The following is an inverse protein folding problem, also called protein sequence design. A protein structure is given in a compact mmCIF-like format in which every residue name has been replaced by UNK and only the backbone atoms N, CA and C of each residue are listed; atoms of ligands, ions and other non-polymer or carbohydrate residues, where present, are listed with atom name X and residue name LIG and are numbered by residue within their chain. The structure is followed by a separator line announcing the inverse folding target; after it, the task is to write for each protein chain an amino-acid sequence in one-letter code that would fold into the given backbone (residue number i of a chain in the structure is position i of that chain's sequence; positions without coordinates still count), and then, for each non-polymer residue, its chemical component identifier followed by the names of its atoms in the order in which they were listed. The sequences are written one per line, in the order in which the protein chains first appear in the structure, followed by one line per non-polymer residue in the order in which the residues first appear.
data_IF_026124582191
#
_entry.id   IF_026124582191
#
_cell.length_a   1.000
_cell.length_b   1.000
_cell.length_c   1.000
_cell.angle_alpha   90.00
_cell.angle_beta   90.00
_cell.angle_gamma   90.00
#
_symmetry.space_group_name_H-M   'P 1'
#
loop_
_entity.id
_entity.type
_entity.pdbx_description
1 polymer ?
#
# COMPACT_ATOMS: atom_id res chain seq x y z
N UNK A 1 39.73 -6.57 55.27
CA UNK A 1 40.76 -8.07 55.20
C UNK A 1 39.43 -9.09 55.47
N UNK A 2 38.86 -9.45 54.36
CA UNK A 2 39.51 -10.25 52.82
C UNK A 2 38.74 -10.60 52.40
N UNK A 3 37.99 -10.07 51.08
CA UNK A 3 37.66 -10.30 49.75
C UNK A 3 37.09 -11.67 49.14
N UNK A 4 35.65 -11.68 49.11
CA UNK A 4 35.33 -12.77 47.91
C UNK A 4 34.98 -12.31 47.05
N UNK A 5 35.62 -11.76 45.87
CA UNK A 5 35.71 -11.51 44.83
C UNK A 5 35.81 -13.46 44.11
N UNK A 6 34.90 -12.73 43.28
CA UNK A 6 34.74 -14.21 42.02
C UNK A 6 33.11 -14.45 41.80
N UNK A 7 32.04 -13.64 41.24
CA UNK A 7 31.11 -14.04 40.76
C UNK A 7 31.45 -13.60 39.16
N UNK A 8 31.75 -14.77 38.41
CA UNK A 8 32.28 -14.40 37.20
C UNK A 8 31.16 -13.46 36.41
N UNK A 9 31.43 -12.60 35.66
CA UNK A 9 31.07 -11.86 34.76
C UNK A 9 30.54 -12.42 33.82
N UNK A 10 30.66 -13.99 33.34
CA UNK A 10 30.67 -14.54 32.17
C UNK A 10 29.17 -14.82 31.69
N UNK A 11 28.60 -15.02 32.82
CA UNK A 11 27.17 -15.35 32.39
C UNK A 11 26.36 -13.85 32.24
N UNK A 12 26.48 -13.09 31.87
CA UNK A 12 25.96 -11.99 30.97
C UNK A 12 26.14 -11.83 29.89
N UNK A 13 27.22 -12.17 29.07
CA UNK A 13 27.89 -11.92 27.73
C UNK A 13 26.96 -13.02 26.76
N UNK A 14 25.93 -13.90 27.28
CA UNK A 14 25.20 -14.47 26.07
C UNK A 14 23.76 -13.62 26.05
N UNK A 15 23.69 -12.45 26.55
CA UNK A 15 22.69 -11.33 26.44
C UNK A 15 23.34 -9.67 26.05
N UNK A 16 24.18 -10.29 24.52
CA UNK A 16 24.25 -9.06 23.65
C UNK A 16 23.83 -8.81 23.18
N UNK A 17 22.65 -7.63 23.30
CA UNK A 17 21.30 -7.21 22.85
C UNK A 17 21.82 -6.71 21.09
N UNK A 18 21.81 -7.60 20.14
CA UNK A 18 21.73 -6.85 19.02
C UNK A 18 21.54 -5.87 18.54
N UNK A 19 22.61 -5.22 18.17
CA UNK A 19 22.88 -3.67 17.87
C UNK A 19 21.74 -3.05 17.29
N UNK A 20 20.90 -1.89 17.71
CA UNK A 20 19.62 -1.66 16.93
C UNK A 20 19.86 -1.40 15.33
N UNK A 21 20.48 -1.36 15.22
CA UNK A 21 20.94 -0.66 14.01
C UNK A 21 21.46 -1.83 12.85
N UNK A 22 21.58 -3.13 13.36
CA UNK A 22 22.44 -4.24 12.54
C UNK A 22 21.34 -4.97 11.45
N UNK A 23 20.03 -5.04 11.77
CA UNK A 23 18.60 -5.25 11.06
C UNK A 23 18.00 -4.51 10.50
N UNK A 24 18.78 -3.40 10.32
CA UNK A 24 17.89 -1.65 9.31
C UNK A 24 18.75 -2.04 8.32
N UNK A 25 20.31 -2.18 7.93
CA UNK A 25 20.75 -1.89 6.31
C UNK A 25 21.13 -3.21 5.85
N UNK A 26 21.18 -4.86 6.14
CA UNK A 26 20.91 -5.55 5.54
C UNK A 26 19.81 -6.31 5.36
N UNK A 27 18.50 -6.09 5.78
CA UNK A 27 17.19 -6.54 5.77
C UNK A 27 16.62 -5.85 4.60
N UNK A 28 16.67 -4.67 4.28
CA UNK A 28 15.81 -3.67 3.86
C UNK A 28 15.59 -3.78 2.32
N UNK A 29 16.56 -4.25 1.67
CA UNK A 29 16.61 -4.53 0.24
C UNK A 29 16.13 -5.82 -0.34
N UNK A 30 16.38 -7.09 0.62
CA UNK A 30 16.16 -8.23 -0.38
C UNK A 30 14.81 -8.70 0.60
N UNK A 31 14.16 -8.13 1.66
CA UNK A 31 13.64 -8.70 2.55
C UNK A 31 11.75 -8.22 2.23
N UNK A 32 12.08 -7.25 1.82
CA UNK A 32 10.75 -6.51 1.24
C UNK A 32 9.92 -7.41 0.25
N UNK A 33 10.66 -7.64 -0.81
CA UNK A 33 9.96 -8.98 -2.07
C UNK A 33 9.66 -10.14 -1.16
N UNK A 34 10.75 -10.61 -1.05
CA UNK A 34 10.55 -12.32 0.30
C UNK A 34 9.08 -12.23 0.63
N UNK A 35 8.61 -11.08 0.86
CA UNK A 35 6.79 -11.08 1.24
C UNK A 35 5.83 -11.09 0.36
N UNK A 36 6.56 -10.70 -1.06
CA UNK A 36 5.28 -10.66 -2.13
C UNK A 36 5.78 -11.96 -2.48
N UNK A 37 6.64 -12.91 -2.58
CA UNK A 37 6.76 -14.36 -2.97
C UNK A 37 5.64 -15.43 -2.13
N UNK A 38 4.99 -14.61 -1.50
CA UNK A 38 3.63 -15.40 -0.75
C UNK A 38 2.50 -15.21 -1.58
N UNK A 39 2.73 -13.94 -2.31
CA UNK A 39 1.52 -13.95 -3.10
C UNK A 39 1.19 -14.39 -4.20
N UNK A 40 0.04 -15.77 -3.77
CA UNK A 40 -0.36 -16.62 -5.09
C UNK A 40 -0.84 -16.19 -5.91
N UNK A 41 -0.76 -16.84 -7.14
CA UNK A 41 -0.77 -16.50 -8.70
C UNK A 41 -1.79 -15.86 -8.97
N UNK A 42 -2.79 -16.35 -8.30
CA UNK A 42 -4.14 -15.80 -8.77
C UNK A 42 -4.41 -14.28 -7.96
N UNK A 43 -4.02 -13.81 -6.50
CA UNK A 43 -3.80 -12.27 -6.05
C UNK A 43 -3.19 -11.43 -7.08
N UNK A 44 -2.10 -12.17 -7.47
CA UNK A 44 -1.38 -11.16 -8.24
C UNK A 44 -2.12 -10.70 -9.78
N UNK A 45 -2.75 -11.53 -10.27
CA UNK A 45 -3.68 -11.39 -10.94
C UNK A 45 -4.67 -10.43 -11.25
N UNK A 46 -5.62 -10.58 -9.94
CA UNK A 46 -6.52 -9.85 -9.52
C UNK A 46 -5.85 -8.25 -8.93
N UNK A 47 -4.48 -8.24 -8.27
CA UNK A 47 -3.93 -7.08 -7.90
C UNK A 47 -3.48 -6.01 -9.24
N UNK A 48 -3.21 -6.86 -10.68
CA UNK A 48 -2.81 -6.02 -11.81
C UNK A 48 -4.07 -5.85 -12.56
N UNK A 49 -5.08 -6.30 -12.20
CA UNK A 49 -6.31 -6.02 -13.01
C UNK A 49 -7.05 -4.62 -12.24
N UNK A 50 -6.51 -4.25 -10.85
CA UNK A 50 -7.31 -3.42 -10.44
C UNK A 50 -5.95 -2.47 -10.51
N UNK A 51 -5.07 -2.56 -10.68
CA UNK A 51 -3.89 -1.40 -11.45
C UNK A 51 -4.35 -0.99 -12.59
N UNK A 52 -4.84 -1.66 -13.52
CA UNK A 52 -4.79 -1.17 -14.80
C UNK A 52 -6.37 -0.51 -15.10
N UNK A 53 -7.33 -0.45 -14.31
CA UNK A 53 -8.29 0.27 -14.03
C UNK A 53 -7.96 1.02 -12.84
N UNK A 54 -7.83 1.18 -12.06
CA UNK A 54 -6.53 2.59 -11.26
C UNK A 54 -6.45 3.20 -12.21
N UNK A 55 -5.69 3.44 -13.61
CA UNK A 55 -4.42 3.90 -14.17
C UNK A 55 -6.01 4.64 -14.89
N UNK A 56 -6.71 3.87 -15.56
CA UNK A 56 -8.26 4.55 -15.79
C UNK A 56 -9.11 5.96 -15.93
N UNK A 57 -9.05 5.33 -14.44
CA UNK A 57 -9.07 6.58 -12.87
C UNK A 57 -8.13 7.67 -13.17
N UNK A 58 -7.73 7.63 -13.11
CA UNK A 58 -5.84 8.89 -13.56
C UNK A 58 -6.28 10.01 -15.03
N UNK A 59 -6.58 8.88 -15.82
CA UNK A 59 -6.68 9.03 -17.21
C UNK A 59 -7.93 10.14 -17.22
N UNK A 60 -9.22 9.60 -16.79
CA UNK A 60 -10.50 10.26 -16.57
C UNK A 60 -10.12 11.40 -16.17
N UNK A 61 -9.20 11.59 -15.24
CA UNK A 61 -9.31 12.96 -14.64
C UNK A 61 -8.62 13.91 -15.61
N UNK A 62 -7.42 13.35 -16.12
CA UNK A 62 -6.67 14.36 -17.21
C UNK A 62 -7.50 14.87 -17.90
N UNK A 63 -8.21 13.88 -18.96
CA UNK A 63 -9.32 13.64 -19.97
C UNK A 63 -10.48 15.31 -19.44
N UNK A 64 -10.96 14.92 -18.40
CA UNK A 64 -11.61 15.70 -18.10
C UNK A 64 -11.28 17.64 -18.25
N UNK A 65 -9.58 17.67 -17.41
CA UNK A 65 -8.53 18.67 -17.79
C UNK A 65 -8.45 19.12 -19.31
N UNK A 66 -8.70 18.43 -20.21
CA UNK A 66 -8.66 18.41 -21.73
C UNK A 66 -10.13 19.51 -22.03
N UNK A 67 -11.39 18.74 -21.16
CA UNK A 67 -12.15 19.49 -21.85
C UNK A 67 -12.22 20.89 -21.48
N UNK A 68 -11.43 21.54 -20.13
CA UNK A 68 -11.20 22.70 -19.57
C UNK A 68 -11.41 23.88 -20.47
N UNK A 69 -9.98 23.44 -21.53
CA UNK A 69 -9.90 24.39 -22.65
C UNK A 69 -11.03 24.77 -23.33
N UNK A 70 -11.68 24.08 -24.35
CA UNK A 70 -12.40 24.29 -25.17
C UNK A 70 -13.80 24.79 -24.67
N UNK A 71 -14.02 24.62 -23.02
CA UNK A 71 -15.29 24.92 -22.52
C UNK A 71 -14.98 26.64 -21.87
N UNK A 72 -14.12 26.87 -21.89
CA UNK A 72 -13.46 28.19 -21.60
C UNK A 72 -13.63 29.00 -23.09
N UNK A 73 -13.10 28.60 -23.92
CA UNK A 73 -13.03 29.70 -24.93
C UNK A 73 -14.62 30.02 -25.46
N UNK A 74 -15.39 28.74 -25.16
CA UNK A 74 -16.70 28.92 -25.52
C UNK A 74 -17.38 29.85 -24.24
N UNK A 75 -16.80 29.77 -23.43
CA UNK A 75 -17.48 30.58 -21.82
C UNK A 75 -17.17 32.15 -22.23
N UNK A 76 -15.94 32.10 -22.38
CA UNK A 76 -15.21 33.72 -23.34
C UNK A 76 -15.91 34.59 -24.83
N UNK A 77 -16.09 33.20 -25.95
CA UNK A 77 -16.59 34.22 -26.88
C UNK A 77 -18.43 34.12 -26.92
N UNK A 78 -18.62 33.40 -26.02
CA UNK A 78 -20.48 33.78 -25.96
C UNK A 78 -21.30 32.97 -26.55
N UNK A 79 -20.77 31.59 -26.84
CA UNK A 79 -21.16 30.74 -27.56
C UNK A 79 -21.89 29.48 -27.08
N UNK A 80 -23.34 29.32 -27.14
CA UNK A 80 -23.91 28.36 -26.30
C UNK A 80 -23.30 26.88 -26.21
N UNK A 81 -23.50 26.81 -24.73
CA UNK A 81 -23.50 25.18 -23.83
C UNK A 81 -23.70 24.45 -24.51
N UNK A 82 -23.70 23.96 -25.82
CA UNK A 82 -24.38 22.93 -26.43
C UNK A 82 -24.43 21.76 -25.78
N UNK A 83 -25.75 20.74 -25.41
CA UNK A 83 -25.91 19.92 -24.97
C UNK A 83 -25.24 18.40 -25.27
N UNK A 84 -24.29 18.44 -26.12
CA UNK A 84 -23.27 17.24 -26.33
C UNK A 84 -22.05 17.78 -25.68
N UNK A 85 -21.81 18.63 -25.32
CA UNK A 85 -20.51 18.97 -24.17
C UNK A 85 -20.78 18.38 -23.14
N UNK A 86 -22.43 18.53 -22.57
CA UNK A 86 -23.16 18.27 -20.89
C UNK A 86 -22.74 16.45 -21.49
N UNK A 87 -23.25 15.95 -22.34
CA UNK A 87 -23.65 14.66 -22.82
C UNK A 87 -21.96 13.84 -22.52
N UNK A 88 -21.29 13.96 -22.89
CA UNK A 88 -19.52 13.89 -23.25
C UNK A 88 -19.34 14.25 -21.50
N UNK A 89 -19.01 14.78 -20.68
CA UNK A 89 -19.17 15.53 -19.71
C UNK A 89 -19.24 14.61 -18.70
N UNK A 90 -20.43 13.92 -18.96
CA UNK A 90 -21.54 12.95 -17.61
C UNK A 90 -20.91 11.80 -18.05
N UNK A 91 -20.78 11.08 -19.34
CA UNK A 91 -20.37 9.76 -19.63
C UNK A 91 -19.18 9.79 -19.52
N UNK A 92 -18.09 10.49 -18.93
CA UNK A 92 -16.51 10.43 -19.11
C UNK A 92 -16.89 10.39 -17.55
N UNK A 93 -17.64 11.45 -16.54
CA UNK A 93 -17.79 10.80 -14.68
C UNK A 93 -18.59 9.51 -14.44
N UNK A 94 -19.17 9.19 -15.24
CA UNK A 94 -19.86 7.70 -15.15
C UNK A 94 -18.64 6.52 -15.01
N UNK A 95 -18.06 6.68 -16.54
CA UNK A 95 -17.48 5.72 -17.11
C UNK A 95 -16.07 6.21 -15.71
N UNK A 96 -15.52 6.96 -15.35
CA UNK A 96 -14.73 7.26 -14.33
C UNK A 96 -15.05 6.72 -12.86
N UNK A 97 -16.46 7.08 -12.18
CA UNK A 97 -17.13 6.29 -11.62
C UNK A 97 -16.75 4.69 -11.47
N UNK A 98 -17.03 3.91 -12.69
CA UNK A 98 -17.13 2.57 -12.68
C UNK A 98 -15.66 1.94 -12.76
N UNK A 99 -14.72 2.48 -13.33
CA UNK A 99 -13.49 2.30 -13.02
C UNK A 99 -12.97 2.74 -11.54
N UNK A 100 -12.87 3.61 -10.84
CA UNK A 100 -12.71 3.39 -9.39
C UNK A 100 -13.36 2.78 -8.49
N UNK A 101 -14.83 2.50 -8.84
CA UNK A 101 -15.25 1.07 -8.03
C UNK A 101 -15.00 -0.01 -8.27
N UNK A 102 -14.39 -0.71 -9.44
CA UNK A 102 -13.67 -1.95 -9.51
C UNK A 102 -12.20 -1.88 -9.30
N UNK A 103 -11.76 -0.73 -9.60
CA UNK A 103 -10.39 -0.91 -9.04
C UNK A 103 -10.47 -1.07 -7.54
N UNK A 104 -11.07 -0.18 -6.74
CA UNK A 104 -11.18 -0.13 -5.40
C UNK A 104 -11.28 -1.31 -4.83
N UNK A 105 -12.80 -1.96 -4.98
CA UNK A 105 -13.09 -3.58 -5.16
C UNK A 105 -12.07 -4.07 -5.13
N UNK A 106 -11.59 -4.31 -6.02
CA UNK A 106 -10.26 -5.89 -6.05
C UNK A 106 -9.21 -5.18 -5.78
N UNK A 107 -8.70 -4.09 -5.05
CA UNK A 107 -7.56 -4.30 -4.38
C UNK A 107 -7.55 -4.18 -2.88
N UNK A 108 -8.87 -3.85 -2.48
CA UNK A 108 -9.70 -4.06 -1.11
C UNK A 108 -9.70 -5.50 -1.22
N UNK A 109 -10.28 -6.54 -1.60
CA UNK A 109 -10.80 -8.11 -1.68
C UNK A 109 -9.09 -8.85 -1.76
N UNK A 110 -8.21 -8.26 -2.21
CA UNK A 110 -6.81 -8.79 -2.22
C UNK A 110 -6.27 -8.36 -0.84
N UNK A 111 -6.39 -7.12 -0.68
CA UNK A 111 -5.72 -6.50 0.73
C UNK A 111 -6.55 -7.68 1.70
N UNK A 112 -7.78 -7.91 2.24
CA UNK A 112 -8.61 -8.82 2.87
C UNK A 112 -8.26 -10.51 2.76
N UNK A 113 -7.90 -10.87 1.93
CA UNK A 113 -7.74 -12.12 1.92
C UNK A 113 -5.63 -12.31 2.53
N UNK A 114 -5.14 -11.00 2.27
CA UNK A 114 -3.92 -10.92 2.72
C UNK A 114 -3.92 -11.25 4.47
N UNK A 115 -4.84 -10.27 4.72
CA UNK A 115 -4.51 -9.61 6.04
C UNK A 115 -5.09 -11.08 7.05
N UNK A 116 -5.98 -12.18 6.27
CA UNK A 116 -5.90 -13.54 7.21
C UNK A 116 -5.14 -14.16 6.96
N UNK A 117 -4.53 -14.63 5.62
CA UNK A 117 -3.13 -15.53 5.78
C UNK A 117 -2.37 -15.29 6.44
N UNK A 118 -1.98 -13.63 6.85
CA UNK A 118 -0.71 -13.26 7.53
C UNK A 118 -1.05 -13.76 9.03
N UNK A 119 -2.47 -13.34 9.51
CA UNK A 119 -2.96 -13.55 10.76
C UNK A 119 -2.60 -15.33 11.45
N UNK A 120 -2.59 -15.86 10.44
CA UNK A 120 -2.72 -17.55 10.32
C UNK A 120 -1.66 -17.58 11.11
N UNK A 121 -0.10 -17.36 9.80
CA UNK A 121 1.23 -17.78 9.73
C UNK A 121 1.99 -16.92 10.85
N UNK A 122 1.14 -15.84 11.49
CA UNK A 122 2.11 -15.30 12.75
C UNK A 122 1.50 -15.95 13.72
N UNK A 123 0.15 -16.50 14.10
CA UNK A 123 -0.55 -17.41 15.24
C UNK A 123 0.41 -18.55 15.23
N UNK A 124 0.57 -19.20 13.85
CA UNK A 124 1.52 -20.25 14.02
C UNK A 124 2.79 -20.02 14.14
N UNK A 125 3.39 -19.56 14.46
CA UNK A 125 4.74 -19.26 14.36
C UNK A 125 5.12 -18.51 15.81
N UNK A 126 4.11 -17.98 16.41
CA UNK A 126 4.15 -17.32 18.23
C UNK A 126 3.61 -18.45 18.75
N UNK A 127 3.10 -19.53 18.05
CA UNK A 127 3.29 -20.68 19.03
C UNK A 127 4.38 -21.49 19.25
N UNK A 128 5.08 -21.49 18.47
CA UNK A 128 6.42 -22.16 18.16
C UNK A 128 7.01 -21.89 18.82
N UNK A 129 7.53 -20.39 19.66
CA UNK A 129 8.14 -19.82 20.45
C UNK A 129 8.27 -20.17 22.14
N UNK A 130 9.34 -20.12 22.35
CA UNK A 130 9.87 -20.68 23.83
C UNK A 130 8.94 -19.58 24.87
N UNK A 131 8.75 -20.26 26.03
CA UNK A 131 7.74 -19.35 27.39
C UNK A 131 9.07 -18.25 27.78
N UNK A 132 9.89 -18.65 27.41
CA UNK A 132 11.57 -17.01 28.20
C UNK A 132 10.93 -16.14 27.17
N UNK A 133 10.62 -16.30 25.97
CA UNK A 133 10.22 -15.11 24.91
C UNK A 133 9.16 -14.50 25.36
N UNK A 134 7.94 -15.03 25.22
CA UNK A 134 6.82 -14.11 25.93
C UNK A 134 7.42 -13.96 27.22
N UNK A 135 7.93 -14.54 28.23
CA UNK A 135 7.74 -13.33 29.60
C UNK A 135 9.30 -12.08 29.33
N UNK A 136 10.02 -12.45 28.47
CA UNK A 136 10.43 -10.71 28.08
C UNK A 136 9.33 -9.70 27.33
N UNK A 137 8.80 -10.05 26.99
CA UNK A 137 7.44 -8.97 26.36
C UNK A 137 6.36 -8.89 27.36
N UNK A 138 6.34 -7.36 27.32
CA UNK A 138 5.13 -6.63 28.05
C UNK A 138 3.71 -6.99 27.67
N UNK A 139 2.89 -7.36 28.27
CA UNK A 139 1.72 -8.15 27.96
C UNK A 139 1.31 -7.16 27.32
N UNK A 140 0.10 -7.79 26.38
CA UNK A 140 -0.58 -7.41 25.51
C UNK A 140 0.43 -6.52 24.23
N UNK A 141 1.69 -6.45 23.97
CA UNK A 141 2.37 -5.32 23.39
C UNK A 141 2.84 -6.06 22.34
N UNK A 142 2.91 -7.17 22.26
CA UNK A 142 2.90 -8.33 20.94
C UNK A 142 1.70 -8.65 19.95
N UNK A 143 0.50 -8.63 20.48
CA UNK A 143 -0.42 -8.71 19.34
C UNK A 143 -0.98 -7.28 19.39
N UNK A 144 -1.25 -6.58 20.14
CA UNK A 144 -1.23 -5.28 19.14
C UNK A 144 0.03 -4.07 18.14
N UNK A 145 1.23 -4.74 18.87
CA UNK A 145 1.89 -4.46 17.30
C UNK A 145 1.93 -5.36 15.94
N UNK A 146 1.87 -6.28 15.72
CA UNK A 146 1.31 -6.73 15.01
C UNK A 146 0.02 -6.76 14.29
N UNK A 147 -0.87 -6.51 15.10
CA UNK A 147 -2.28 -6.12 14.37
C UNK A 147 -1.79 -4.46 13.99
N UNK A 148 -1.01 -3.32 14.02
CA UNK A 148 -0.85 -2.54 13.67
C UNK A 148 0.09 -2.87 12.41
N UNK A 149 1.21 -3.53 12.74
CA UNK A 149 1.49 -3.78 11.31
C UNK A 149 0.98 -4.49 10.02
N UNK A 150 0.29 -5.29 10.21
CA UNK A 150 -1.14 -5.77 9.65
C UNK A 150 -1.95 -4.70 8.78
N UNK A 151 -2.15 -3.72 9.81
CA UNK A 151 -3.18 -2.86 9.43
C UNK A 151 -2.29 -1.90 8.62
N UNK A 152 -1.28 -1.35 8.48
CA UNK A 152 -0.59 -0.50 7.66
C UNK A 152 -0.69 -1.42 6.42
N UNK A 153 -0.24 -2.64 5.99
CA UNK A 153 -0.13 -3.48 5.03
C UNK A 153 -1.48 -3.44 4.49
N UNK A 154 -2.53 -3.84 5.00
CA UNK A 154 -3.63 -3.91 5.15
C UNK A 154 -4.13 -2.85 4.12
N UNK A 155 -4.19 -1.71 4.65
CA UNK A 155 -4.47 0.16 4.04
C UNK A 155 -3.78 0.14 3.08
N UNK A 156 -1.85 -0.49 2.78
CA UNK A 156 -1.24 -0.36 1.86
C UNK A 156 -1.71 -0.87 0.66
N UNK A 157 -2.01 -2.03 0.50
CA UNK A 157 -2.18 -2.66 -0.34
C UNK A 157 -3.71 -2.33 -1.33
N UNK A 158 -4.77 -2.18 -0.05
CA UNK A 158 -6.26 -1.89 -0.65
C UNK A 158 -5.88 -0.43 -1.12
N UNK A 159 -6.22 0.76 -0.55
CA UNK A 159 -6.52 2.24 -0.87
C UNK A 159 -5.46 2.85 -1.38
N UNK A 160 -4.28 2.70 -0.50
CA UNK A 160 -3.22 3.38 -1.25
C UNK A 160 -2.62 2.94 -2.36
N UNK A 161 -2.67 1.56 -2.99
CA UNK A 161 -2.25 1.22 -3.90
C UNK A 161 -3.04 1.72 -5.71
N UNK A 162 -4.43 1.50 -5.19
CA UNK A 162 -5.25 2.08 -5.95
C UNK A 162 -4.83 3.39 -6.38
N UNK A 163 -4.80 4.00 -5.43
CA UNK A 163 -4.78 5.99 -5.27
C UNK A 163 -3.15 6.17 -5.50
N UNK A 164 -2.34 5.43 -5.98
CA UNK A 164 -0.82 5.64 -6.15
C UNK A 164 -0.76 5.36 -7.63
N UNK A 165 -1.59 4.66 -7.85
CA UNK A 165 -1.36 3.87 -9.31
C UNK A 165 -2.18 4.92 -10.20
N UNK A 166 -3.23 5.27 -9.84
CA UNK A 166 -4.20 6.48 -10.80
C UNK A 166 -2.90 7.80 -10.76
N UNK A 167 -2.57 7.98 -9.21
CA UNK A 167 -1.57 9.47 -9.33
C UNK A 167 -0.56 9.28 -10.40
N UNK A 168 -0.17 8.00 -10.43
CA UNK A 168 1.09 7.74 -10.97
C UNK A 168 0.89 8.45 -12.72
N UNK A 169 -0.37 7.55 -13.22
CA UNK A 169 -0.87 7.57 -14.17
C UNK A 169 -1.54 9.15 -14.78
N UNK A 170 -1.74 9.90 -13.55
CA UNK A 170 -2.15 11.23 -13.82
C UNK A 170 -0.95 12.25 -14.03
N UNK A 171 0.09 11.90 -12.98
CA UNK A 171 1.51 12.40 -13.30
C UNK A 171 1.92 12.12 -14.61
N UNK A 172 2.03 11.34 -15.17
CA UNK A 172 2.79 10.93 -16.69
C UNK A 172 1.83 11.81 -18.13
N UNK A 173 0.38 11.48 -17.84
CA UNK A 173 -0.43 12.39 -18.49
C UNK A 173 -0.01 13.90 -18.99
N UNK A 174 -0.14 14.12 -17.67
CA UNK A 174 -0.01 15.59 -17.44
C UNK A 174 1.85 16.27 -17.91
N UNK A 175 2.57 15.14 -17.03
CA UNK A 175 4.27 15.68 -18.62
C UNK A 175 3.93 15.57 -19.56
N UNK A 176 3.33 14.42 -20.20
CA UNK A 176 3.09 14.43 -22.10
C UNK A 176 2.26 15.69 -22.58
N UNK A 177 1.22 16.00 -21.74
CA UNK A 177 0.61 17.15 -22.03
C UNK A 177 1.73 18.39 -22.30
N UNK A 178 1.84 18.75 -20.91
CA UNK A 178 2.93 19.93 -20.62
C UNK A 178 4.25 19.53 -22.17
N UNK A 179 4.63 18.88 -22.22
CA UNK A 179 5.51 18.50 -23.21
C UNK A 179 4.62 18.82 -24.84
N UNK A 180 4.27 18.16 -25.40
CA UNK A 180 3.34 18.40 -26.34
C UNK A 180 2.62 19.44 -26.63
N UNK A 181 2.66 20.34 -25.82
CA UNK A 181 1.80 21.81 -26.09
C UNK A 181 2.85 22.94 -25.64
#
# INVERSE_FOLDING_TARGET
MSDVEGRDPESTSFFKKPPANMFSAAQERGQSFRLLDFCSREHCFLLLFGVLFGAGVGLSWACFGLMLGPLVDRLFYGAALGNRVFMEAWALCVVAFVFAVVSMMCTTTVAEDQKCNLRTLYMQAVLRHDVSWFDAAKPGSLPKRIETDIGIMYIGLGDRLSQFSGSLTMTVVSYIFAVYR
#
